data_IF_071214571393
#
_entry.id   IF_071214571393
#
_cell.length_a   1.000
_cell.length_b   1.000
_cell.length_c   1.000
_cell.angle_alpha   90.00
_cell.angle_beta   90.00
_cell.angle_gamma   90.00
#
_symmetry.space_group_name_H-M   'P 1'
#
loop_
_entity.id
_entity.type
_entity.pdbx_description
1 polymer ?
#
# COMPACT_ATOMS: atom_id res chain seq x y z
N UNK A 1 5.14 23.10 -21.77
CA UNK A 1 4.87 21.38 -22.49
C UNK A 1 5.00 20.89 -21.45
N UNK A 2 5.54 20.51 -20.54
CA UNK A 2 5.61 19.40 -19.54
C UNK A 2 4.58 19.64 -18.34
N UNK A 3 4.36 20.58 -18.30
CA UNK A 3 3.15 21.18 -17.05
C UNK A 3 1.96 20.76 -17.63
N UNK A 4 1.65 21.15 -19.13
CA UNK A 4 0.51 21.09 -19.85
C UNK A 4 -0.03 19.82 -19.83
N UNK A 5 0.42 18.88 -20.07
CA UNK A 5 0.24 16.96 -20.04
C UNK A 5 0.03 16.81 -18.96
N UNK A 6 0.54 16.87 -17.88
CA UNK A 6 0.30 16.83 -16.22
C UNK A 6 -1.40 16.95 -16.07
N UNK A 7 -1.65 18.25 -16.82
CA UNK A 7 -3.22 18.50 -16.55
C UNK A 7 -4.39 18.19 -16.57
N UNK A 8 -3.80 17.81 -18.37
CA UNK A 8 -4.80 16.96 -19.13
C UNK A 8 -5.36 15.20 -18.46
N UNK A 9 -4.47 14.71 -17.81
CA UNK A 9 -4.46 13.50 -16.92
C UNK A 9 -5.47 13.76 -15.69
N UNK A 10 -5.55 14.99 -15.00
CA UNK A 10 -6.47 15.32 -13.71
C UNK A 10 -7.28 16.40 -13.67
N UNK A 11 -7.49 17.42 -14.69
CA UNK A 11 -8.66 18.22 -14.72
C UNK A 11 -8.55 18.64 -15.99
N UNK A 12 -9.34 18.62 -16.84
CA UNK A 12 -9.26 19.77 -18.00
C UNK A 12 -9.15 21.16 -18.17
N UNK A 13 -8.89 21.55 -19.16
CA UNK A 13 -9.04 23.24 -19.62
C UNK A 13 -10.28 23.50 -19.86
N UNK A 14 -10.84 24.57 -19.30
CA UNK A 14 -12.13 24.90 -19.87
C UNK A 14 -11.99 25.55 -20.86
N UNK A 15 -10.91 25.54 -21.80
CA UNK A 15 -10.79 25.96 -23.11
C UNK A 15 -11.37 24.70 -23.97
N UNK A 16 -11.27 23.66 -23.90
CA UNK A 16 -11.61 22.29 -24.45
C UNK A 16 -12.51 21.48 -24.05
N UNK A 17 -12.74 22.03 -23.31
CA UNK A 17 -13.80 20.80 -22.52
C UNK A 17 -15.41 20.67 -23.48
N UNK A 18 -15.88 19.79 -23.29
CA UNK A 18 -16.97 19.41 -24.58
C UNK A 18 -18.13 20.11 -23.28
N UNK A 19 -19.36 20.89 -24.43
CA UNK A 19 -20.28 21.38 -24.09
C UNK A 19 -21.18 21.42 -25.07
N UNK A 20 -22.82 21.78 -24.76
CA UNK A 20 -23.94 22.01 -25.24
C UNK A 20 -23.90 21.88 -26.96
N UNK A 21 -22.92 22.70 -27.48
CA UNK A 21 -22.61 23.56 -28.74
C UNK A 21 -21.17 22.39 -29.24
N UNK A 22 -20.98 21.49 -29.01
CA UNK A 22 -20.17 20.88 -29.82
C UNK A 22 -20.48 19.87 -30.20
N UNK A 23 -19.89 20.05 -31.21
CA UNK A 23 -20.45 19.14 -32.85
C UNK A 23 -19.19 18.16 -33.10
N UNK A 24 -17.45 18.56 -32.98
CA UNK A 24 -16.58 17.63 -32.89
C UNK A 24 -15.88 17.26 -31.66
N UNK A 25 -15.47 15.69 -31.50
CA UNK A 25 -14.54 15.62 -30.48
C UNK A 25 -13.33 14.86 -30.90
N UNK A 26 -12.55 15.34 -30.09
CA UNK A 26 -11.20 14.42 -29.99
C UNK A 26 -11.40 13.59 -28.90
N UNK A 27 -10.74 12.16 -29.26
CA UNK A 27 -10.87 11.47 -28.09
C UNK A 27 -9.21 11.72 -27.68
N UNK A 28 -8.91 10.94 -25.99
CA UNK A 28 -7.78 11.08 -25.60
C UNK A 28 -7.70 9.71 -24.79
N UNK A 29 -6.83 9.10 -25.63
CA UNK A 29 -6.38 7.53 -24.58
C UNK A 29 -4.86 7.73 -24.41
N UNK A 30 -4.62 7.98 -23.54
CA UNK A 30 -2.76 8.18 -22.99
C UNK A 30 -2.51 7.31 -21.50
N UNK A 31 -1.73 7.49 -21.82
CA UNK A 31 -0.66 6.21 -20.36
C UNK A 31 0.03 7.38 -19.60
N UNK A 32 0.28 8.06 -18.77
CA UNK A 32 0.72 8.61 -17.96
C UNK A 32 1.39 8.25 -16.88
N UNK A 33 2.52 8.52 -16.01
CA UNK A 33 3.31 7.82 -14.92
C UNK A 33 2.36 8.58 -14.12
N UNK A 34 1.78 6.72 -12.95
CA UNK A 34 0.97 7.09 -12.00
C UNK A 34 1.65 7.53 -10.71
N UNK A 35 3.31 7.87 -10.39
CA UNK A 35 3.87 8.51 -9.69
C UNK A 35 3.62 10.02 -9.73
N UNK A 36 3.81 10.68 -11.29
CA UNK A 36 3.45 12.21 -11.16
C UNK A 36 1.89 12.38 -11.00
N UNK A 37 0.96 11.79 -11.60
CA UNK A 37 -0.19 11.87 -11.59
C UNK A 37 -0.63 11.63 -10.07
N UNK A 38 0.17 10.59 -8.92
CA UNK A 38 -0.42 10.68 -7.64
C UNK A 38 0.48 11.91 -6.58
N UNK A 39 1.61 11.95 -7.58
CA UNK A 39 2.13 13.82 -6.69
C UNK A 39 1.54 14.58 -6.71
N UNK A 40 1.09 15.04 -7.97
CA UNK A 40 0.25 16.44 -8.75
C UNK A 40 -1.08 16.04 -7.92
N UNK A 41 -2.04 15.08 -8.12
CA UNK A 41 -3.16 14.84 -7.74
C UNK A 41 -3.56 15.51 -6.20
N UNK A 42 -2.52 14.57 -5.40
CA UNK A 42 -2.40 14.73 -3.85
C UNK A 42 -2.53 16.51 -3.71
N UNK A 43 -1.26 17.02 -4.44
CA UNK A 43 -0.70 18.54 -3.87
C UNK A 43 -1.74 19.43 -3.97
N UNK A 44 -2.70 19.37 -5.41
CA UNK A 44 -3.47 20.12 -5.70
C UNK A 44 -4.72 19.86 -5.16
N UNK A 45 -4.93 18.67 -4.25
CA UNK A 45 -6.03 18.23 -4.15
C UNK A 45 -7.01 18.20 -4.75
N UNK A 46 -6.95 17.49 -6.35
CA UNK A 46 -7.38 17.21 -7.37
C UNK A 46 -7.55 15.10 -7.68
N UNK A 47 -8.24 14.81 -6.80
CA UNK A 47 -8.29 13.98 -6.94
C UNK A 47 -9.73 13.22 -7.78
N UNK A 48 -9.34 12.77 -9.00
CA UNK A 48 -10.53 12.21 -9.74
C UNK A 48 -10.78 10.60 -9.55
N UNK A 49 -11.51 10.39 -10.20
CA UNK A 49 -11.92 8.63 -10.98
C UNK A 49 -10.53 8.82 -12.06
N UNK A 50 -10.53 9.48 -12.65
CA UNK A 50 -9.13 9.07 -13.85
C UNK A 50 -7.89 9.25 -12.93
N UNK A 51 -7.63 10.25 -12.20
CA UNK A 51 -6.42 10.08 -11.38
C UNK A 51 -6.02 8.70 -10.52
N UNK A 52 -7.23 8.57 -10.13
CA UNK A 52 -6.95 7.56 -9.04
C UNK A 52 -6.60 5.94 -10.00
N UNK A 53 -7.22 6.22 -11.25
CA UNK A 53 -6.63 5.24 -12.28
C UNK A 53 -5.34 4.97 -12.60
N UNK A 54 -4.96 6.46 -12.82
CA UNK A 54 -3.81 6.34 -13.44
C UNK A 54 -2.51 6.25 -12.15
N UNK A 55 -3.20 6.62 -11.02
CA UNK A 55 -1.93 5.83 -10.17
C UNK A 55 -2.08 4.38 -9.97
N UNK A 56 -2.96 3.81 -10.30
CA UNK A 56 -2.90 2.27 -9.73
C UNK A 56 -1.98 1.76 -11.13
N UNK A 57 -2.30 1.89 -12.07
CA UNK A 57 -1.47 1.24 -13.62
C UNK A 57 -2.79 1.48 -14.48
N UNK A 58 -2.32 1.50 -15.58
CA UNK A 58 -3.32 0.86 -16.43
C UNK A 58 -2.97 -0.21 -17.38
N UNK A 59 -4.16 -1.25 -18.20
CA UNK A 59 -3.22 -1.87 -18.84
C UNK A 59 -3.75 -1.40 -20.16
N UNK A 60 -1.89 -1.96 -20.93
CA UNK A 60 -1.08 -0.94 -21.55
C UNK A 60 -2.00 -2.20 -23.18
N UNK A 61 -2.37 -3.30 -23.25
CA UNK A 61 -2.90 -3.78 -24.25
C UNK A 61 -4.85 -3.16 -24.38
N UNK A 62 -5.03 -2.83 -23.94
CA UNK A 62 -6.38 -2.27 -23.97
C UNK A 62 -6.80 -0.83 -24.24
N UNK A 63 -5.27 0.04 -24.30
CA UNK A 63 -5.37 1.38 -24.32
C UNK A 63 -5.92 1.68 -25.63
N UNK A 64 -5.97 1.50 -26.88
CA UNK A 64 -6.84 1.66 -28.51
C UNK A 64 -8.05 0.54 -28.09
N UNK A 65 -7.96 -0.63 -27.68
CA UNK A 65 -9.58 -1.01 -27.58
C UNK A 65 -10.45 -0.17 -27.28
N UNK A 66 -10.37 0.38 -25.84
CA UNK A 66 -10.98 1.47 -25.16
C UNK A 66 -11.42 2.85 -25.63
N UNK A 67 -9.94 3.55 -26.42
CA UNK A 67 -10.30 4.28 -27.47
C UNK A 67 -11.82 3.94 -29.04
N UNK A 68 -11.52 3.35 -29.43
CA UNK A 68 -12.04 2.89 -30.68
C UNK A 68 -13.50 2.38 -29.84
N UNK A 69 -13.48 1.48 -28.61
CA UNK A 69 -14.97 1.07 -28.03
C UNK A 69 -15.97 2.56 -27.87
N UNK A 70 -14.83 3.97 -26.90
CA UNK A 70 -15.53 5.07 -27.11
C UNK A 70 -16.07 5.76 -28.08
N UNK A 71 -15.67 5.64 -29.51
CA UNK A 71 -15.95 6.05 -30.76
C UNK A 71 -17.03 5.84 -31.15
N UNK A 72 -16.97 4.05 -31.10
CA UNK A 72 -18.53 3.25 -31.09
C UNK A 72 -19.24 3.58 -30.99
N UNK A 73 -19.62 3.63 -29.42
CA UNK A 73 -20.12 4.25 -28.49
C UNK A 73 -20.92 6.09 -28.66
N UNK A 74 -19.86 6.33 -29.36
CA UNK A 74 -20.36 7.85 -29.40
C UNK A 74 -21.37 7.68 -31.14
N UNK A 75 -20.48 7.00 -31.79
CA UNK A 75 -21.51 6.77 -32.96
C UNK A 75 -22.92 6.36 -32.33
N UNK A 76 -22.80 5.47 -32.08
CA UNK A 76 -24.18 4.45 -31.69
C UNK A 76 -24.96 5.84 -30.81
N UNK A 77 -24.85 6.62 -29.93
CA UNK A 77 -25.47 6.76 -28.62
C UNK A 77 -25.34 8.58 -28.95
N UNK A 78 -24.72 9.13 -29.80
CA UNK A 78 -24.95 10.42 -30.38
C UNK A 78 -24.93 10.81 -31.58
N UNK A 79 -25.18 9.51 -33.16
CA UNK A 79 -25.29 9.49 -34.16
C UNK A 79 -23.74 10.15 -34.46
N UNK A 80 -22.69 10.43 -34.03
CA UNK A 80 -21.75 10.89 -34.79
C UNK A 80 -20.52 9.94 -35.43
N UNK A 81 -20.52 10.77 -36.80
CA UNK A 81 -19.46 10.17 -37.66
C UNK A 81 -17.49 9.52 -37.29
N UNK A 82 -17.22 8.72 -36.94
CA UNK A 82 -16.01 8.16 -36.70
C UNK A 82 -15.61 8.20 -37.83
N UNK A 83 -14.09 9.14 -37.37
CA UNK A 83 -13.12 9.15 -38.51
C UNK A 83 -12.36 7.74 -39.05
N UNK A 84 -11.61 7.68 -40.13
CA UNK A 84 -10.60 6.54 -40.10
C UNK A 84 -9.22 6.82 -39.87
N UNK A 85 -8.91 6.08 -39.16
CA UNK A 85 -7.57 6.49 -38.56
C UNK A 85 -7.27 7.33 -37.09
N UNK A 86 -6.01 6.67 -36.18
CA UNK A 86 -5.39 7.50 -35.38
C UNK A 86 -3.90 7.67 -35.11
N UNK A 87 -3.92 9.04 -34.10
CA UNK A 87 -2.59 9.32 -34.32
C UNK A 87 -2.11 8.66 -33.21
N UNK A 88 -0.87 8.82 -33.18
CA UNK A 88 -0.47 8.08 -31.96
C UNK A 88 0.90 8.28 -32.02
N UNK A 89 1.48 8.47 -30.16
CA UNK A 89 2.92 9.08 -30.32
C UNK A 89 3.26 7.94 -29.43
N UNK A 90 4.16 7.59 -29.24
CA UNK A 90 5.23 6.65 -28.20
C UNK A 90 5.10 4.80 -28.54
N UNK A 91 5.46 4.53 -27.70
CA UNK A 91 5.63 2.37 -28.12
C UNK A 91 5.53 1.99 -26.45
N UNK A 92 3.97 1.21 -26.57
CA UNK A 92 3.97 0.54 -25.36
C UNK A 92 4.19 -0.82 -25.39
N UNK A 93 5.01 -1.45 -24.31
CA UNK A 93 5.09 -2.97 -24.16
C UNK A 93 3.76 -3.63 -24.02
N UNK A 94 3.43 -4.08 -24.89
CA UNK A 94 2.05 -4.80 -25.01
C UNK A 94 2.11 -6.45 -24.93
N UNK A 95 3.58 -6.57 -25.41
CA UNK A 95 4.16 -8.70 -24.94
C UNK A 95 3.58 -9.23 -24.01
N UNK A 96 3.15 -10.23 -23.40
CA UNK A 96 3.29 -10.93 -22.47
C UNK A 96 4.35 -10.35 -21.89
N UNK A 97 4.23 -10.71 -20.40
CA UNK A 97 5.79 -10.88 -19.63
C UNK A 97 6.21 -12.36 -19.66
N UNK A 98 6.78 -12.63 -19.57
CA UNK A 98 7.40 -14.20 -19.34
C UNK A 98 8.03 -14.62 -17.87
N UNK A 99 7.45 -15.58 -16.79
CA UNK A 99 7.74 -15.63 -15.77
C UNK A 99 8.14 -17.08 -15.33
N UNK A 100 9.36 -17.53 -15.64
CA UNK A 100 9.66 -18.80 -14.99
C UNK A 100 9.59 -18.97 -13.39
N UNK A 101 9.48 -20.50 -13.41
CA UNK A 101 9.35 -21.13 -12.02
C UNK A 101 9.03 -22.66 -12.23
N UNK A 102 9.38 -23.66 -11.17
CA UNK A 102 9.55 -25.09 -11.00
C UNK A 102 8.42 -25.44 -9.94
N UNK A 103 7.60 -26.37 -10.31
CA UNK A 103 6.89 -27.30 -9.16
C UNK A 103 7.45 -27.05 -7.83
N UNK A 104 8.71 -27.61 -7.86
CA UNK A 104 9.71 -27.89 -6.76
C UNK A 104 9.63 -26.35 -6.05
N UNK A 105 9.62 -25.07 -6.40
CA UNK A 105 9.81 -24.04 -5.86
C UNK A 105 8.20 -24.05 -5.00
N UNK A 106 7.24 -23.96 -6.03
CA UNK A 106 5.88 -23.60 -5.57
C UNK A 106 5.26 -24.21 -4.31
N UNK A 107 5.65 -25.96 -4.54
CA UNK A 107 5.24 -26.36 -3.14
C UNK A 107 6.16 -26.40 -1.83
N UNK A 108 7.18 -25.93 -2.22
CA UNK A 108 8.20 -25.60 -0.60
C UNK A 108 7.69 -24.43 -0.25
N UNK A 109 7.14 -23.40 -1.04
CA UNK A 109 6.92 -22.10 -0.08
C UNK A 109 5.08 -22.27 0.40
N UNK A 110 4.60 -22.92 -0.08
CA UNK A 110 3.23 -23.39 0.40
C UNK A 110 3.03 -24.47 0.89
N UNK A 111 3.98 -25.79 1.05
CA UNK A 111 3.75 -26.46 2.02
C UNK A 111 3.51 -27.51 1.55
N UNK A 112 3.00 -27.29 0.19
CA UNK A 112 1.50 -28.35 -0.59
C UNK A 112 2.73 -29.17 -1.01
N UNK A 113 1.69 -30.13 -1.91
CA UNK A 113 2.36 -31.62 -2.65
C UNK A 113 1.34 -31.12 -3.78
N UNK A 114 1.19 -30.02 -4.67
CA UNK A 114 0.07 -29.64 -5.85
C UNK A 114 1.38 -30.58 -6.87
N UNK A 115 0.37 -30.70 -8.25
CA UNK A 115 0.78 -31.68 -9.25
C UNK A 115 0.76 -30.38 -10.22
N UNK A 116 1.36 -30.99 -11.26
CA UNK A 116 1.83 -29.76 -12.56
C UNK A 116 0.68 -29.50 -12.88
N UNK A 117 -0.71 -30.62 -13.28
CA UNK A 117 -1.93 -30.06 -13.65
C UNK A 117 -2.69 -29.59 -12.79
N UNK A 118 -2.30 -29.25 -11.65
CA UNK A 118 -3.30 -28.38 -10.62
C UNK A 118 -2.68 -27.11 -10.90
N UNK A 119 -1.04 -26.77 -11.18
CA UNK A 119 -0.70 -25.47 -11.29
C UNK A 119 -1.34 -25.01 -12.86
N UNK A 120 -1.57 -25.73 -13.90
CA UNK A 120 -2.19 -25.41 -15.67
C UNK A 120 -3.62 -25.61 -15.14
N UNK A 121 -4.04 -25.70 -14.14
CA UNK A 121 -5.55 -25.75 -14.40
C UNK A 121 -5.91 -24.12 -13.60
N UNK A 122 -4.91 -23.77 -12.52
CA UNK A 122 -4.80 -22.52 -11.80
C UNK A 122 -4.59 -21.31 -12.87
N UNK A 123 -3.58 -21.65 -13.33
CA UNK A 123 -3.80 -20.60 -14.55
C UNK A 123 -4.88 -20.42 -15.76
N UNK A 124 -5.10 -21.44 -16.39
CA UNK A 124 -6.21 -21.47 -17.07
C UNK A 124 -7.47 -20.55 -16.12
N UNK A 125 -7.95 -21.35 -15.19
CA UNK A 125 -8.65 -19.55 -14.52
C UNK A 125 -8.31 -18.39 -14.82
N UNK A 126 -7.26 -18.23 -14.51
CA UNK A 126 -6.65 -17.01 -14.84
C UNK A 126 -6.73 -15.99 -16.05
N UNK A 127 -6.40 -17.47 -16.90
CA UNK A 127 -6.39 -16.96 -18.87
C UNK A 127 -4.83 -16.76 -18.59
N UNK A 128 -3.86 -17.23 -17.80
CA UNK A 128 -2.22 -17.09 -18.49
C UNK A 128 -1.94 -18.04 -19.26
N UNK A 129 -1.63 -18.14 -20.35
CA UNK A 129 -0.81 -19.43 -21.09
C UNK A 129 0.53 -19.80 -20.40
N UNK A 130 0.48 -21.09 -20.29
CA UNK A 130 1.47 -21.94 -19.69
C UNK A 130 2.31 -22.67 -20.25
N UNK A 131 3.32 -22.79 -20.26
CA UNK A 131 4.35 -23.72 -21.19
C UNK A 131 5.67 -24.28 -20.29
N UNK A 132 5.80 -25.80 -20.65
CA UNK A 132 6.98 -26.50 -20.31
C UNK A 132 6.43 -27.82 -19.33
N UNK A 133 7.36 -27.96 -18.27
CA UNK A 133 6.87 -28.86 -17.68
C UNK A 133 7.08 -29.29 -16.29
N UNK A 134 6.42 -29.74 -14.78
CA UNK A 134 7.30 -29.81 -13.32
C UNK A 134 8.79 -29.73 -12.91
N UNK A 135 9.43 -29.61 -13.89
CA UNK A 135 11.02 -29.23 -13.88
C UNK A 135 11.30 -28.16 -14.13
N UNK A 136 10.21 -26.96 -14.86
CA UNK A 136 10.48 -25.76 -15.18
C UNK A 136 9.46 -25.80 -16.44
N UNK A 137 8.78 -24.75 -15.95
CA UNK A 137 7.38 -24.11 -16.26
C UNK A 137 7.19 -22.62 -16.70
N UNK A 138 7.22 -21.79 -17.53
CA UNK A 138 7.19 -21.09 -18.09
C UNK A 138 5.53 -20.10 -18.38
N UNK A 139 5.05 -19.25 -17.82
CA UNK A 139 3.54 -18.33 -17.72
C UNK A 139 3.87 -17.07 -18.18
N UNK A 140 3.35 -17.02 -19.70
CA UNK A 140 2.96 -15.56 -19.88
C UNK A 140 1.77 -14.73 -19.32
N UNK A 141 2.53 -14.02 -18.68
CA UNK A 141 1.40 -12.88 -18.06
C UNK A 141 0.70 -11.81 -18.65
N UNK A 142 -0.04 -11.54 -18.99
CA UNK A 142 -0.69 -10.34 -19.73
C UNK A 142 -0.46 -9.85 -19.31
N UNK A 143 -0.59 -8.20 -19.79
CA UNK A 143 -0.14 -6.95 -19.05
C UNK A 143 -1.06 -6.07 -18.35
N UNK A 144 -2.34 -6.81 -18.38
CA UNK A 144 -3.28 -6.24 -17.54
C UNK A 144 -3.22 -6.62 -16.18
N UNK A 145 -1.81 -7.54 -16.04
CA UNK A 145 -1.44 -7.91 -14.46
C UNK A 145 0.06 -7.72 -14.52
N UNK A 146 -0.14 -6.20 -14.03
CA UNK A 146 1.51 -5.29 -14.19
C UNK A 146 2.47 -5.97 -12.74
N UNK A 147 1.10 -6.36 -11.92
CA UNK A 147 1.36 -6.43 -10.85
C UNK A 147 2.56 -7.96 -10.20
N UNK A 148 3.17 -8.94 -11.71
CA UNK A 148 2.93 -10.46 -11.63
C UNK A 148 4.33 -10.03 -12.31
N UNK A 149 5.63 -10.03 -11.63
CA UNK A 149 6.81 -9.78 -12.34
C UNK A 149 8.24 -11.29 -11.63
N UNK A 150 7.83 -11.55 -10.74
CA UNK A 150 9.03 -12.28 -9.87
C UNK A 150 8.01 -14.08 -9.86
N UNK A 151 8.70 -14.89 -9.87
CA UNK A 151 8.38 -16.36 -9.39
C UNK A 151 7.13 -16.07 -7.93
N UNK A 152 7.35 -15.49 -7.35
CA UNK A 152 6.68 -15.03 -5.94
C UNK A 152 5.39 -15.00 -6.01
N UNK A 153 5.04 -14.08 -6.92
CA UNK A 153 3.99 -13.55 -7.56
C UNK A 153 3.20 -14.83 -8.26
N UNK A 154 3.55 -15.37 -9.09
CA UNK A 154 2.98 -16.68 -9.35
C UNK A 154 2.49 -17.56 -8.17
N UNK A 155 3.41 -17.58 -7.22
CA UNK A 155 3.08 -18.84 -6.02
C UNK A 155 1.70 -18.06 -5.52
N UNK A 156 2.12 -16.67 -5.13
CA UNK A 156 0.66 -15.96 -4.79
C UNK A 156 -0.48 -16.20 -5.29
N UNK A 157 -0.61 -16.12 -6.91
CA UNK A 157 -1.93 -16.37 -7.91
C UNK A 157 -2.17 -18.13 -7.24
N UNK A 158 -0.98 -18.44 -7.50
CA UNK A 158 -1.59 -20.47 -7.52
C UNK A 158 -2.21 -20.52 -5.79
N UNK A 159 -1.92 -19.92 -4.53
CA UNK A 159 -2.30 -20.04 -3.17
C UNK A 159 -3.83 -19.49 -3.54
N UNK A 160 -3.74 -18.26 -3.78
CA UNK A 160 -5.09 -17.28 -4.20
C UNK A 160 -6.28 -18.85 -4.68
N UNK A 161 -6.07 -18.93 -6.02
CA UNK A 161 -6.79 -19.63 -6.85
C UNK A 161 -7.63 -21.18 -6.06
N UNK A 162 -5.54 -21.91 -5.33
CA UNK A 162 -6.30 -22.89 -4.81
C UNK A 162 -6.89 -22.66 -3.69
N UNK A 163 -6.68 -21.73 -2.97
CA UNK A 163 -7.43 -21.51 -1.37
C UNK A 163 -6.82 -21.59 -0.50
N UNK A 164 -6.53 -20.36 0.21
CA UNK A 164 -5.73 -19.95 1.62
C UNK A 164 -5.57 -21.31 2.97
N UNK A 165 -7.70 -21.40 2.19
CA UNK A 165 -7.84 -22.65 4.02
C UNK A 165 -7.25 -23.83 3.64
N UNK A 166 -6.64 -24.42 2.65
CA UNK A 166 -6.07 -25.85 1.87
C UNK A 166 -4.81 -25.98 2.27
N UNK A 167 -3.99 -24.90 3.03
CA UNK A 167 -2.83 -25.07 2.87
C UNK A 167 -2.77 -25.37 4.56
N UNK A 168 -1.70 -26.23 4.59
CA UNK A 168 -1.28 -27.08 5.85
C UNK A 168 -0.70 -26.15 7.14
N UNK A 169 -1.43 -26.12 8.14
CA UNK A 169 -1.45 -25.31 9.43
C UNK A 169 -0.02 -26.19 9.64
N UNK A 170 0.99 -25.60 9.44
CA UNK A 170 2.68 -26.30 10.34
C UNK A 170 3.04 -25.26 11.35
N UNK A 171 3.86 -26.05 12.59
CA UNK A 171 4.92 -25.01 12.88
C UNK A 171 6.23 -24.88 12.05
N UNK A 172 7.24 -24.20 12.23
CA UNK A 172 8.63 -24.07 11.67
C UNK A 172 9.05 -25.03 12.89
N UNK A 173 10.09 -25.78 12.00
CA UNK A 173 11.16 -26.49 12.83
C UNK A 173 11.86 -25.43 13.28
N UNK A 174 12.17 -24.70 14.10
CA UNK A 174 13.28 -23.95 14.79
C UNK A 174 13.64 -24.92 15.97
N UNK A 175 15.35 -25.01 14.93
CA UNK A 175 16.53 -25.38 15.65
C UNK A 175 16.15 -25.57 17.27
N UNK A 176 16.49 -25.75 18.35
CA UNK A 176 16.35 -25.76 19.49
C UNK A 176 17.20 -24.56 20.08
N UNK A 177 16.30 -23.44 20.47
CA UNK A 177 16.79 -22.10 21.20
C UNK A 177 15.49 -22.39 22.33
N UNK A 178 16.16 -22.28 23.12
CA UNK A 178 15.30 -22.31 24.65
C UNK A 178 15.35 -20.83 24.38
N UNK A 179 14.15 -19.85 23.99
CA UNK A 179 13.64 -18.85 24.36
C UNK A 179 13.15 -18.40 25.88
N UNK A 180 14.28 -17.89 26.18
CA UNK A 180 14.58 -16.95 27.68
C UNK A 180 14.52 -15.53 27.20
N UNK A 181 13.99 -15.06 28.81
CA UNK A 181 14.17 -13.75 29.00
C UNK A 181 15.26 -13.12 29.34
N UNK A 182 16.05 -12.03 28.78
CA UNK A 182 16.86 -11.74 29.18
C UNK A 182 17.04 -11.16 30.34
N UNK A 183 18.13 -10.95 31.11
CA UNK A 183 18.03 -10.59 32.83
C UNK A 183 17.04 -9.21 32.83
N UNK A 184 18.08 -8.64 32.02
CA UNK A 184 17.18 -6.73 32.13
C UNK A 184 15.30 -6.79 32.11
N UNK A 185 14.45 -7.60 30.91
CA UNK A 185 13.27 -8.00 30.63
C UNK A 185 12.73 -8.84 32.55
N UNK A 186 14.23 -9.79 32.97
CA UNK A 186 13.40 -10.45 34.07
C UNK A 186 13.21 -9.44 34.87
N UNK A 187 14.44 -8.42 35.41
CA UNK A 187 14.16 -7.31 36.00
C UNK A 187 13.38 -6.60 35.93
N UNK A 188 12.83 -6.09 34.84
CA UNK A 188 11.46 -4.95 34.21
C UNK A 188 10.08 -5.50 35.06
N UNK A 189 10.42 -6.78 34.64
CA UNK A 189 8.75 -7.70 35.23
C UNK A 189 8.71 -7.66 36.11
N UNK A 190 9.95 -8.00 37.27
CA UNK A 190 9.67 -8.28 38.51
C UNK A 190 9.51 -6.83 39.43
N UNK A 191 10.25 -5.43 38.53
CA UNK A 191 9.75 -4.43 39.41
C UNK A 191 8.71 -3.88 39.17
N UNK A 192 8.05 -4.06 38.13
CA UNK A 192 6.45 -3.77 37.66
C UNK A 192 5.88 -4.79 38.81
N UNK A 193 5.76 -5.65 39.31
CA UNK A 193 5.02 -7.05 39.91
C UNK A 193 5.33 -6.24 41.43
N UNK A 194 6.60 -5.90 42.17
CA UNK A 194 6.47 -5.03 42.93
C UNK A 194 6.08 -3.77 43.47
N UNK A 195 5.98 -3.03 42.49
CA UNK A 195 5.40 -1.32 42.56
C UNK A 195 3.93 -1.86 42.32
N UNK A 196 3.29 -2.30 41.86
CA UNK A 196 1.81 -2.77 41.44
C UNK A 196 1.28 -3.70 42.98
N UNK A 197 2.60 -4.54 43.37
CA UNK A 197 2.07 -5.13 44.90
C UNK A 197 2.15 -3.96 45.94
N UNK A 198 2.67 -2.56 45.90
CA UNK A 198 3.23 -1.94 46.66
C UNK A 198 1.71 -0.73 46.30
N UNK A 199 0.75 -0.88 45.61
CA UNK A 199 -0.78 0.16 45.14
C UNK A 199 -0.49 1.06 44.46
N UNK A 200 0.35 0.58 43.33
CA UNK A 200 0.91 1.45 42.45
C UNK A 200 0.12 1.46 41.08
N UNK A 201 -0.28 2.10 40.32
CA UNK A 201 -0.47 1.92 38.83
C UNK A 201 0.30 1.87 37.76
N UNK A 202 0.09 0.86 36.83
CA UNK A 202 1.10 0.80 35.61
C UNK A 202 0.42 2.14 34.49
N UNK A 203 1.07 3.30 34.36
CA UNK A 203 0.66 4.15 33.22
C UNK A 203 1.62 4.28 31.84
N UNK A 204 0.66 4.04 30.98
CA UNK A 204 1.13 4.33 29.72
C UNK A 204 0.82 6.07 29.40
N UNK A 205 1.87 6.84 29.03
CA UNK A 205 1.39 8.16 28.62
C UNK A 205 2.36 8.04 27.08
N UNK A 206 1.26 9.46 26.52
CA UNK A 206 1.95 9.78 25.36
C UNK A 206 3.44 10.21 25.41
N UNK A 207 4.56 9.47 24.13
CA UNK A 207 5.73 10.01 23.84
C UNK A 207 5.54 11.60 23.21
N UNK A 208 4.71 11.94 22.73
CA UNK A 208 4.99 13.17 22.30
C UNK A 208 4.25 14.64 23.07
N UNK A 209 4.75 15.43 23.31
CA UNK A 209 4.75 16.54 24.19
C UNK A 209 4.57 17.76 23.62
N UNK A 210 4.30 19.04 24.08
CA UNK A 210 4.60 20.59 24.06
C UNK A 210 6.34 20.49 24.00
N UNK A 211 7.25 21.33 23.24
CA UNK A 211 8.66 21.64 23.10
C UNK A 211 8.84 22.19 24.45
N UNK A 212 8.01 22.74 25.32
CA UNK A 212 8.73 23.54 26.66
C UNK A 212 8.31 22.55 27.85
N UNK A 213 7.27 21.12 27.14
CA UNK A 213 7.21 19.89 28.70
C UNK A 213 8.31 18.81 28.32
N UNK A 214 9.18 18.61 27.23
CA UNK A 214 9.75 17.89 26.60
C UNK A 214 10.94 18.18 27.19
N UNK A 215 11.32 19.71 27.62
CA UNK A 215 12.49 19.32 28.55
C UNK A 215 12.63 19.82 30.01
N UNK A 216 11.48 20.23 30.07
CA UNK A 216 10.86 20.86 31.62
C UNK A 216 11.37 20.17 32.61
N UNK A 217 11.50 19.43 32.91
CA UNK A 217 12.48 17.79 34.04
C UNK A 217 13.62 17.24 33.26
N UNK A 218 14.48 17.84 32.74
CA UNK A 218 15.35 17.06 32.12
C UNK A 218 16.72 17.94 32.27
N UNK A 219 17.40 17.38 33.08
CA UNK A 219 18.92 17.36 33.84
C UNK A 219 20.05 17.93 33.04
N UNK A 220 20.44 17.38 31.69
CA UNK A 220 20.96 17.38 30.68
C UNK A 220 20.20 18.31 29.75
N UNK A 221 20.67 19.72 29.04
CA UNK A 221 20.61 20.07 28.12
C UNK A 221 20.81 19.15 26.72
N UNK A 222 20.09 19.00 26.12
CA UNK A 222 19.71 18.25 24.82
C UNK A 222 19.07 18.06 23.74
N UNK A 223 18.81 18.17 22.82
CA UNK A 223 18.49 18.91 21.37
C UNK A 223 16.75 18.01 21.40
N UNK A 224 15.85 19.12 21.39
CA UNK A 224 14.55 18.59 20.77
C UNK A 224 14.54 18.07 19.81
N UNK A 225 13.75 17.08 19.82
CA UNK A 225 13.20 16.09 18.72
C UNK A 225 11.86 16.50 17.97
N UNK A 226 11.59 17.17 17.10
CA UNK A 226 10.17 17.73 17.13
C UNK A 226 9.60 17.04 15.82
N UNK A 227 8.58 16.89 15.50
CA UNK A 227 7.65 16.51 14.43
C UNK A 227 7.35 17.01 13.45
N UNK A 228 8.17 16.69 12.01
CA UNK A 228 8.05 17.76 10.82
C UNK A 228 6.49 18.27 10.61
N UNK A 229 5.59 17.28 10.56
CA UNK A 229 3.90 17.21 10.56
C UNK A 229 3.41 16.61 11.76
N UNK A 230 2.74 17.48 12.45
CA UNK A 230 2.20 17.21 13.60
C UNK A 230 0.74 17.62 13.60
N UNK A 231 0.07 16.27 14.07
CA UNK A 231 -1.22 16.68 13.43
C UNK A 231 -1.95 17.84 14.60
N UNK A 232 -1.55 17.97 15.54
CA UNK A 232 -1.84 19.07 17.05
C UNK A 232 -0.43 19.81 17.30
N UNK A 233 -0.86 20.48 17.98
CA UNK A 233 0.39 21.57 18.75
C UNK A 233 1.52 20.86 19.70
N UNK A 234 -0.08 20.09 20.65
CA UNK A 234 0.41 19.59 21.75
C UNK A 234 1.24 18.52 21.62
N UNK A 235 1.14 18.02 20.55
CA UNK A 235 2.44 16.70 20.34
C UNK A 235 3.07 16.92 19.21
N UNK A 236 3.50 17.77 19.13
CA UNK A 236 4.61 18.55 18.16
C UNK A 236 6.63 17.77 18.75
N UNK A 237 6.70 17.45 19.93
CA UNK A 237 8.12 17.33 20.42
C UNK A 237 7.91 15.91 20.66
N UNK A 238 9.06 14.80 20.93
CA UNK A 238 9.32 14.07 21.68
C UNK A 238 9.79 14.43 23.21
N UNK A 239 9.05 13.88 24.28
CA UNK A 239 9.56 13.65 25.83
C UNK A 239 10.53 13.68 25.88
N UNK A 240 11.76 14.30 26.68
CA UNK A 240 13.18 14.28 27.11
C UNK A 240 12.67 13.58 28.86
N UNK A 241 11.77 13.04 29.03
CA UNK A 241 11.63 12.69 30.74
C UNK A 241 10.48 12.02 30.95
N UNK A 242 10.22 11.48 31.75
CA UNK A 242 8.85 10.28 31.99
C UNK A 242 7.97 11.36 32.55
N UNK A 243 8.50 11.97 33.77
CA UNK A 243 7.86 12.83 34.92
C UNK A 243 6.81 13.94 34.39
N UNK A 244 6.50 14.33 33.01
CA UNK A 244 6.03 15.44 32.46
C UNK A 244 4.19 14.98 31.93
N UNK A 245 4.99 13.07 31.24
CA UNK A 245 3.98 12.56 30.80
C UNK A 245 3.32 11.81 32.15
N UNK A 246 3.32 11.39 33.71
CA UNK A 246 3.22 11.53 34.62
C UNK A 246 2.71 12.16 35.27
N UNK A 247 2.91 13.43 35.51
CA UNK A 247 2.30 14.56 35.78
C UNK A 247 0.95 15.04 35.33
N UNK A 248 0.74 15.11 34.38
CA UNK A 248 -0.19 15.24 33.22
C UNK A 248 -1.31 14.26 33.97
N UNK A 249 -1.22 13.16 33.63
CA UNK A 249 -1.91 11.55 34.17
C UNK A 249 -2.79 12.03 35.29
N UNK A 250 -1.49 12.26 36.20
CA UNK A 250 -1.79 12.27 37.44
C UNK A 250 -3.27 13.84 37.76
N UNK A 251 -2.62 14.62 37.04
CA UNK A 251 -4.04 16.05 36.95
C UNK A 251 -5.10 16.04 36.45
N UNK A 252 -5.22 14.82 35.25
CA UNK A 252 -6.45 14.48 34.79
C UNK A 252 -7.21 13.42 35.88
N UNK A 253 -6.58 12.57 36.66
CA UNK A 253 -7.23 11.72 37.64
C UNK A 253 -7.73 12.35 39.00
N UNK A 254 -7.04 13.51 39.28
CA UNK A 254 -7.34 14.22 40.29
C UNK A 254 -8.49 15.24 39.91
N UNK A 255 -8.91 16.01 38.49
CA UNK A 255 -10.04 16.29 38.08
C UNK A 255 -10.90 15.87 38.48
N UNK A 256 -11.05 14.04 37.96
CA UNK A 256 -11.88 13.33 38.02
C UNK A 256 -11.98 12.69 39.29
N UNK A 257 -11.58 13.36 40.41
CA UNK A 257 -11.62 12.88 41.73
C UNK A 257 -11.08 11.61 41.91
N UNK A 258 -10.65 10.88 41.43
CA UNK A 258 -9.80 9.32 41.38
C UNK A 258 -8.28 9.68 41.93
N UNK A 259 -8.42 9.24 42.75
CA UNK A 259 -6.77 9.61 43.47
C UNK A 259 -6.18 8.09 43.53
N UNK A 260 -5.13 7.82 42.38
CA UNK A 260 -4.34 6.26 42.65
C UNK A 260 -2.65 6.69 42.40
N UNK A 261 -2.13 5.91 43.04
CA UNK A 261 -0.72 6.43 42.85
C UNK A 261 -0.30 5.70 41.58
N UNK A 262 0.77 6.20 40.74
CA UNK A 262 0.77 6.03 39.30
C UNK A 262 2.36 5.92 39.11
N UNK A 263 2.69 4.64 38.28
CA UNK A 263 3.94 4.66 37.96
C UNK A 263 4.34 4.65 36.67
N UNK A 264 5.31 4.94 35.54
CA UNK A 264 5.52 4.38 34.24
C UNK A 264 6.30 3.20 33.95
N UNK A 265 5.65 2.48 32.93
CA UNK A 265 6.63 1.62 32.10
C UNK A 265 7.98 2.14 31.41
#
# INVERSE_FOLDING_TARGET
MINQLLWQALWEDNQTEIDSSSKTVVLEAAVFNGTSIRKTSGRLNLRSESSSRFEKGINYDTVSEAMDFAAAMLQELAGGQVLSGQVTEGVLPTEPVEVSTTLGYVNTRLGTELTYTDIEEVFEKLGFAISGSEVKFTVLVPRRRWDIAIQADLVEEIARIYGYEKLPTTLPEAGATAGELTSMQRLRRRVRTVAEGAGLSEIITYALTTPEKAVQFSTQATNITELMWPMTVDRSALRQNVVSGCLIQLLITLLAKTVTLQFMR
#
